data_IF_637216628258
#
_entry.id   IF_637216628258
#
_cell.length_a   1.000
_cell.length_b   1.000
_cell.length_c   1.000
_cell.angle_alpha   90.00
_cell.angle_beta   90.00
_cell.angle_gamma   90.00
#
_symmetry.space_group_name_H-M   'P 1'
#
loop_
_entity.id
_entity.type
_entity.pdbx_description
1 polymer ?
#
# COMPACT_ATOMS: atom_id res chain seq x y z
N UNK A 1 -7.86 31.77 -33.68
CA UNK A 1 -6.63 31.23 -33.16
C UNK A 1 -6.94 30.60 -32.08
N UNK A 2 -7.30 29.65 -32.38
CA UNK A 2 -7.85 28.28 -31.07
C UNK A 2 -6.46 27.89 -30.99
N UNK A 3 -6.17 28.07 -29.24
CA UNK A 3 -5.05 27.79 -28.30
C UNK A 3 -5.73 26.14 -28.51
N UNK A 4 -4.36 25.19 -29.43
CA UNK A 4 -4.42 23.58 -29.56
C UNK A 4 -3.56 23.92 -27.50
N UNK A 5 -4.88 23.56 -26.81
CA UNK A 5 -4.58 23.05 -25.16
C UNK A 5 -3.98 21.39 -25.56
N UNK A 6 -2.65 21.55 -25.10
CA UNK A 6 -2.00 20.29 -25.01
C UNK A 6 -2.38 19.62 -24.32
N UNK A 7 -3.17 18.24 -24.33
CA UNK A 7 -3.77 17.21 -23.08
C UNK A 7 -2.06 16.66 -23.04
N UNK A 8 -1.72 16.52 -21.76
CA UNK A 8 -1.12 16.40 -20.82
C UNK A 8 -1.63 15.26 -20.92
N UNK A 9 -0.83 13.91 -20.96
CA UNK A 9 -1.20 12.36 -20.94
C UNK A 9 -2.12 12.12 -19.51
N UNK A 10 -3.50 12.28 -20.07
CA UNK A 10 -4.59 11.88 -18.82
C UNK A 10 -4.57 10.09 -18.78
N UNK A 11 -4.74 9.74 -17.95
CA UNK A 11 -4.82 8.49 -16.97
C UNK A 11 -6.25 7.71 -17.94
N UNK A 12 -6.44 7.20 -18.55
CA UNK A 12 -7.34 6.78 -19.72
C UNK A 12 -8.67 6.29 -18.54
N UNK A 13 -9.74 7.01 -18.58
CA UNK A 13 -10.81 6.63 -17.64
C UNK A 13 -11.20 5.42 -17.35
N UNK A 14 -10.97 4.36 -18.42
CA UNK A 14 -11.32 2.77 -18.05
C UNK A 14 -10.30 2.33 -16.92
N UNK A 15 -8.24 2.80 -16.97
CA UNK A 15 -7.44 2.33 -16.35
C UNK A 15 -7.67 2.94 -14.73
N UNK A 16 -8.42 3.97 -14.84
CA UNK A 16 -8.91 4.90 -13.73
C UNK A 16 -9.86 4.22 -12.79
N UNK A 17 -11.09 3.80 -13.79
CA UNK A 17 -12.08 3.44 -13.12
C UNK A 17 -11.75 1.28 -12.52
N UNK A 18 -11.14 1.06 -13.50
CA UNK A 18 -10.60 -0.49 -13.17
C UNK A 18 -9.25 -0.11 -11.68
N UNK A 19 -8.38 0.83 -11.66
CA UNK A 19 -8.10 0.72 -10.56
C UNK A 19 -8.22 1.52 -9.48
N UNK A 20 -9.59 2.56 -8.85
CA UNK A 20 -10.50 2.84 -8.62
C UNK A 20 -11.36 1.27 -8.01
N UNK A 21 -11.78 0.33 -8.34
CA UNK A 21 -12.34 -0.81 -8.30
C UNK A 21 -11.58 -1.54 -7.36
N UNK A 22 -10.17 -1.52 -7.71
CA UNK A 22 -9.32 -2.67 -6.78
C UNK A 22 -8.61 -1.74 -5.48
N UNK A 23 -9.00 -0.83 -5.19
CA UNK A 23 -8.73 0.23 -4.04
C UNK A 23 -9.61 0.35 -2.96
N UNK A 24 -10.94 -0.15 -3.55
CA UNK A 24 -12.12 0.11 -3.38
C UNK A 24 -11.84 -1.09 -1.56
N UNK A 25 -12.26 -0.48 -0.62
CA UNK A 25 -12.64 -1.43 0.74
C UNK A 25 -13.44 -2.89 0.57
N UNK A 26 -14.17 -2.82 -0.33
CA UNK A 26 -15.34 -3.91 -0.58
C UNK A 26 -14.09 -5.25 -1.52
N UNK A 27 -13.47 -4.47 -2.52
CA UNK A 27 -12.47 -5.62 -3.19
C UNK A 27 -12.35 -6.81 -2.07
N UNK A 28 -12.21 -8.05 -3.04
CA UNK A 28 -11.84 -9.20 -2.01
C UNK A 28 -10.59 -9.85 -1.88
N UNK A 29 -9.58 -8.62 -1.32
CA UNK A 29 -7.96 -8.87 -1.24
C UNK A 29 -7.96 -9.60 0.47
N UNK A 30 -9.08 -9.43 1.07
CA UNK A 30 -8.97 -9.79 2.65
C UNK A 30 -7.64 -8.93 3.25
N UNK A 31 -7.73 -7.29 2.69
CA UNK A 31 -7.49 -6.29 3.68
C UNK A 31 -8.00 -5.72 4.88
N UNK A 32 -9.56 -5.92 5.03
CA UNK A 32 -10.41 -5.65 6.19
C UNK A 32 -10.12 -6.44 7.23
N UNK A 33 -9.68 -7.41 7.50
CA UNK A 33 -9.30 -8.37 8.40
C UNK A 33 -7.84 -8.07 9.61
N UNK A 34 -6.58 -6.93 8.53
CA UNK A 34 -6.04 -6.64 9.33
C UNK A 34 -5.77 -5.35 9.83
N UNK A 35 -5.49 -4.87 11.14
CA UNK A 35 -4.90 -3.35 11.92
C UNK A 35 -3.58 -3.03 11.53
N UNK A 36 -2.68 -3.44 10.96
CA UNK A 36 -1.30 -2.87 10.28
C UNK A 36 -0.95 -2.26 11.44
N UNK A 37 -0.96 -2.73 12.35
CA UNK A 37 -0.36 -2.49 13.70
C UNK A 37 -0.90 -1.12 14.46
N UNK A 38 -2.47 -0.81 13.99
CA UNK A 38 -2.90 0.05 14.93
C UNK A 38 -3.36 -0.57 16.04
N UNK A 39 -4.31 -1.60 16.09
CA UNK A 39 -4.95 -2.63 17.32
C UNK A 39 -3.70 -2.51 18.44
N UNK A 40 -2.22 -2.66 18.96
CA UNK A 40 -1.63 -2.95 19.60
C UNK A 40 -1.50 -1.24 19.79
N UNK A 41 -1.37 -0.24 19.21
CA UNK A 41 -1.04 1.09 19.58
C UNK A 41 -2.49 1.41 20.55
N UNK A 42 -3.57 0.97 20.32
CA UNK A 42 -5.25 1.58 20.72
C UNK A 42 -4.70 0.76 22.21
N UNK A 43 -4.70 -0.66 21.70
CA UNK A 43 -4.70 -1.28 23.51
C UNK A 43 -3.83 -0.68 24.61
N UNK A 44 -2.69 -0.29 24.30
CA UNK A 44 -1.84 0.32 24.86
C UNK A 44 -1.85 2.26 25.45
N UNK A 45 -3.34 2.70 24.80
CA UNK A 45 -3.30 3.92 24.53
C UNK A 45 -2.73 4.55 24.28
N UNK A 46 -1.41 4.49 23.32
CA UNK A 46 -0.40 5.27 22.20
C UNK A 46 -2.02 6.05 21.35
N UNK A 47 -2.95 5.55 20.74
CA UNK A 47 -3.75 5.80 20.15
C UNK A 47 -5.24 6.16 20.44
N UNK A 48 -5.45 7.30 20.72
CA UNK A 48 -7.20 7.10 22.03
C UNK A 48 -7.45 8.41 21.21
N UNK A 49 -7.40 9.02 20.79
CA UNK A 49 -8.34 10.30 20.36
C UNK A 49 -7.64 10.59 18.46
N UNK A 50 -8.48 11.52 18.02
CA UNK A 50 -7.67 11.94 16.92
C UNK A 50 -6.57 12.54 16.74
N UNK A 51 -6.06 13.43 17.67
CA UNK A 51 -4.78 13.73 17.45
C UNK A 51 -3.51 12.82 17.41
N UNK A 52 -3.90 11.55 18.16
CA UNK A 52 -2.93 10.52 18.51
C UNK A 52 -3.15 9.80 17.49
N UNK A 53 -4.60 9.54 16.96
CA UNK A 53 -4.72 8.89 15.38
C UNK A 53 -3.92 9.53 14.32
N UNK A 54 -3.87 10.88 14.14
CA UNK A 54 -3.34 11.84 13.18
C UNK A 54 -2.38 11.38 12.91
N UNK A 55 -1.39 11.86 14.09
CA UNK A 55 0.59 11.75 14.69
C UNK A 55 0.87 10.21 13.91
N UNK A 56 -0.06 8.89 14.23
CA UNK A 56 0.44 7.77 13.91
C UNK A 56 0.35 8.10 12.50
N UNK A 57 -0.74 7.95 12.01
CA UNK A 57 -1.04 7.87 10.15
C UNK A 57 0.52 8.65 9.57
N UNK A 58 0.85 10.13 10.14
CA UNK A 58 2.02 10.70 9.72
C UNK A 58 3.13 10.52 9.81
N UNK A 59 3.17 9.63 10.74
CA UNK A 59 4.93 9.09 11.34
C UNK A 59 4.28 7.51 9.98
N UNK A 60 3.91 7.01 10.24
CA UNK A 60 3.09 5.80 8.97
C UNK A 60 4.34 6.22 7.54
N UNK A 61 3.48 7.20 7.10
CA UNK A 61 4.17 7.88 5.79
C UNK A 61 5.29 8.52 6.15
N UNK A 62 6.06 9.23 6.91
CA UNK A 62 6.96 9.64 7.15
C UNK A 62 8.30 8.72 7.29
N UNK A 63 8.01 7.65 8.39
CA UNK A 63 9.23 6.89 8.90
C UNK A 63 9.43 5.61 8.34
N UNK A 64 7.93 4.68 7.75
CA UNK A 64 8.10 3.40 7.38
C UNK A 64 7.38 3.90 5.53
N UNK A 65 6.65 4.33 5.00
CA UNK A 65 6.09 4.34 3.48
C UNK A 65 7.22 4.84 2.86
N UNK A 66 7.69 6.05 3.40
CA UNK A 66 8.95 6.61 2.62
C UNK A 66 10.10 6.11 2.47
N UNK A 67 10.47 5.53 3.30
CA UNK A 67 11.55 4.61 3.73
C UNK A 67 11.79 3.30 3.22
N UNK A 68 10.77 2.79 2.86
CA UNK A 68 10.26 1.30 2.45
C UNK A 68 9.73 1.32 1.07
N UNK A 69 8.24 1.71 1.46
CA UNK A 69 7.00 0.81 0.37
C UNK A 69 7.20 2.02 -0.82
N UNK A 70 7.47 3.23 -0.59
CA UNK A 70 7.45 3.97 -2.03
C UNK A 70 8.62 3.74 -2.75
N UNK A 71 10.33 3.61 -2.21
CA UNK A 71 11.23 2.83 -2.68
C UNK A 71 10.87 1.74 -3.72
N UNK A 72 9.87 1.05 -2.77
CA UNK A 72 9.93 -0.62 -3.50
C UNK A 72 9.03 -0.15 -4.88
N UNK A 73 8.13 0.76 -4.68
CA UNK A 73 6.82 1.63 -6.08
C UNK A 73 8.33 1.80 -6.52
N UNK A 74 9.15 2.90 -6.94
CA UNK A 74 9.45 3.06 -8.05
C UNK A 74 11.08 2.38 -7.73
N UNK A 75 11.29 1.12 -7.94
CA UNK A 75 12.35 0.16 -8.39
C UNK A 75 11.19 -0.69 -9.23
N UNK A 76 10.39 -0.99 -8.47
CA UNK A 76 9.01 -1.77 -9.57
C UNK A 76 9.05 -1.34 -10.96
N UNK A 77 8.49 0.35 -10.56
CA UNK A 77 8.36 0.60 -12.40
C UNK A 77 9.38 0.76 -13.11
N UNK A 78 10.46 1.49 -12.49
CA UNK A 78 11.79 1.57 -13.22
C UNK A 78 12.08 0.00 -13.79
N UNK A 79 11.62 -0.79 -12.65
CA UNK A 79 12.47 -2.52 -13.55
C UNK A 79 11.53 -2.78 -14.89
N UNK A 80 10.31 -2.48 -14.65
CA UNK A 80 9.08 -3.23 -15.48
C UNK A 80 9.48 -2.26 -16.67
N UNK A 81 9.62 -0.60 -16.99
CA UNK A 81 10.24 -0.05 -18.02
C UNK A 81 11.39 -0.35 -18.30
N UNK A 82 12.27 -0.72 -17.52
CA UNK A 82 13.60 -1.84 -18.42
C UNK A 82 13.73 -2.89 -18.76
N UNK A 83 12.28 -3.90 -18.98
CA UNK A 83 12.42 -4.84 -18.87
C UNK A 83 12.86 -5.99 -18.32
N UNK A 84 12.71 -5.77 -17.44
CA UNK A 84 13.51 -6.50 -16.24
C UNK A 84 13.60 -7.41 -15.01
N UNK A 85 12.62 -8.39 -15.22
CA UNK A 85 12.08 -9.39 -14.71
C UNK A 85 12.60 -9.92 -13.87
N UNK A 86 13.73 -10.24 -14.38
CA UNK A 86 14.48 -10.78 -12.74
C UNK A 86 14.53 -10.14 -11.71
N UNK A 87 15.14 -8.69 -12.11
CA UNK A 87 14.88 -8.32 -10.79
C UNK A 87 13.48 -7.69 -10.01
N UNK A 88 12.61 -7.34 -10.88
CA UNK A 88 11.01 -7.37 -10.17
C UNK A 88 10.88 -8.67 -9.36
N UNK A 89 11.61 -9.81 -9.87
CA UNK A 89 10.99 -10.71 -9.16
C UNK A 89 11.90 -10.75 -7.97
N UNK A 90 12.92 -10.67 -8.07
CA UNK A 90 13.81 -10.18 -6.82
C UNK A 90 13.39 -9.52 -5.59
N UNK A 91 12.71 -8.35 -6.23
CA UNK A 91 12.33 -7.05 -5.79
C UNK A 91 10.76 -8.03 -4.52
N UNK A 92 10.46 -8.53 -4.98
CA UNK A 92 8.89 -9.43 -4.81
C UNK A 92 9.37 -10.45 -3.59
N UNK A 93 10.41 -11.08 -3.79
CA UNK A 93 10.75 -12.01 -3.04
C UNK A 93 11.75 -11.43 -1.70
N UNK A 94 12.28 -9.91 -1.96
CA UNK A 94 12.94 -9.94 -0.88
C UNK A 94 12.33 -8.32 -0.10
N UNK A 95 11.44 -8.28 -0.24
CA UNK A 95 10.46 -7.47 0.28
C UNK A 95 9.82 -8.03 2.05
N UNK A 96 9.86 -8.98 1.96
CA UNK A 96 9.48 -10.36 3.06
C UNK A 96 10.44 -10.04 4.09
N UNK A 97 11.89 -9.86 3.49
CA UNK A 97 12.61 -10.01 4.29
C UNK A 97 12.43 -8.84 5.33
N UNK A 98 12.08 -7.47 4.80
CA UNK A 98 12.39 -6.38 5.74
C UNK A 98 11.00 -6.39 6.77
N UNK A 99 10.31 -7.27 6.16
CA UNK A 99 8.60 -6.92 7.66
C UNK A 99 8.66 -8.19 8.64
N UNK A 100 7.59 -8.36 9.94
CA UNK A 100 7.67 -8.88 10.63
C UNK A 100 7.45 -10.37 9.68
N UNK A 101 7.23 -11.75 10.02
CA UNK A 101 6.87 -12.96 10.06
C UNK A 101 5.34 -12.47 9.49
N UNK A 102 4.41 -11.81 10.50
CA UNK A 102 3.32 -11.52 10.08
C UNK A 102 2.71 -11.07 9.36
N UNK A 103 3.20 -9.72 8.78
CA UNK A 103 3.33 -8.75 8.18
C UNK A 103 3.55 -9.20 6.63
N UNK A 104 4.70 -9.99 6.77
CA UNK A 104 5.15 -10.51 5.07
C UNK A 104 4.31 -11.54 4.79
N UNK A 105 3.80 -12.39 5.53
CA UNK A 105 2.04 -13.28 5.14
C UNK A 105 1.17 -12.72 5.20
N UNK A 106 0.88 -11.36 5.67
CA UNK A 106 -0.26 -10.69 5.26
C UNK A 106 -0.12 -9.91 3.59
N UNK A 107 0.74 -10.00 3.41
CA UNK A 107 1.47 -9.18 2.45
C UNK A 107 1.23 -10.18 1.14
N UNK A 108 1.36 -11.63 1.39
CA UNK A 108 1.27 -12.46 0.54
C UNK A 108 0.28 -12.87 0.19
N UNK A 109 -1.00 -13.05 1.34
CA UNK A 109 -1.95 -13.63 1.13
C UNK A 109 -2.78 -12.22 0.27
N UNK A 110 -2.74 -11.13 1.05
CA UNK A 110 -3.53 -10.00 0.12
C UNK A 110 -2.96 -9.67 -1.15
N UNK A 111 -1.33 -9.72 -1.46
CA UNK A 111 -1.56 -10.00 -2.66
C UNK A 111 -1.74 -11.09 -4.06
N UNK A 112 -2.07 -12.10 -3.25
CA UNK A 112 -2.29 -13.28 -4.24
C UNK A 112 -3.20 -13.35 -4.33
N UNK A 113 -4.58 -12.75 -3.73
CA UNK A 113 -5.98 -12.62 -3.72
C UNK A 113 -5.96 -11.34 -4.75
N UNK A 114 -5.03 -10.02 -4.91
CA UNK A 114 -5.27 -9.29 -5.89
C UNK A 114 -4.78 -10.11 -7.02
N UNK A 115 -3.99 -10.82 -7.57
CA UNK A 115 -3.34 -11.38 -8.28
C UNK A 115 -4.51 -12.09 -9.00
N UNK A 116 -4.94 -13.30 -8.05
CA UNK A 116 -6.37 -14.10 -8.49
C UNK A 116 -7.39 -13.11 -9.44
N UNK A 117 -7.62 -11.94 -8.48
CA UNK A 117 -8.53 -11.06 -9.54
C UNK A 117 -8.69 -10.48 -10.77
N UNK A 118 -7.33 -9.80 -10.84
CA UNK A 118 -6.98 -9.37 -11.72
C UNK A 118 -5.91 -10.26 -13.34
N UNK A 119 -5.63 -11.32 -13.01
CA UNK A 119 -4.55 -11.84 -13.57
C UNK A 119 -5.04 -11.81 -15.37
N UNK A 120 -6.26 -11.71 -15.24
CA UNK A 120 -6.89 -12.15 -16.73
C UNK A 120 -6.95 -10.77 -17.23
N UNK A 121 -6.70 -9.68 -16.92
CA UNK A 121 -7.25 -8.52 -17.37
C UNK A 121 -5.97 -7.70 -17.56
N UNK A 122 -4.56 -7.95 -17.00
CA UNK A 122 -2.91 -7.42 -17.70
C UNK A 122 -2.98 -7.35 -19.43
N UNK A 123 -2.20 -6.49 -19.91
CA UNK A 123 -2.21 -6.61 -21.19
C UNK A 123 -0.58 -6.34 -21.76
N UNK A 124 -0.03 -5.74 -20.94
CA UNK A 124 1.77 -5.31 -20.65
C UNK A 124 2.32 -7.00 -20.89
N UNK A 125 3.67 -7.33 -21.67
CA UNK A 125 3.73 -8.32 -21.72
C UNK A 125 5.05 -9.13 -20.90
N UNK A 126 6.04 -7.71 -20.02
CA UNK A 126 6.19 -8.27 -18.30
C UNK A 126 5.49 -8.21 -17.23
N UNK A 127 4.15 -7.17 -17.33
CA UNK A 127 3.73 -8.01 -16.40
C UNK A 127 2.50 -9.43 -16.15
N UNK A 128 2.07 -9.87 -17.69
CA UNK A 128 2.14 -11.49 -17.81
C UNK A 128 3.26 -12.32 -17.83
N UNK A 129 4.26 -11.58 -17.81
CA UNK A 129 5.46 -12.45 -17.22
C UNK A 129 5.53 -12.64 -16.17
N UNK A 130 5.93 -11.80 -14.98
CA UNK A 130 5.61 -11.70 -13.86
C UNK A 130 4.71 -12.55 -12.76
N UNK A 131 3.41 -12.11 -13.31
CA UNK A 131 1.91 -12.95 -12.98
C UNK A 131 2.32 -14.49 -13.61
N UNK A 132 2.80 -14.71 -14.34
CA UNK A 132 3.43 -16.29 -14.60
C UNK A 132 4.22 -16.72 -13.58
N UNK A 133 5.64 -15.96 -13.44
CA UNK A 133 5.92 -16.76 -12.14
C UNK A 133 5.81 -16.74 -10.74
N UNK A 134 4.10 -15.85 -10.80
CA UNK A 134 3.48 -15.83 -8.99
C UNK A 134 2.52 -17.22 -9.89
N UNK A 135 2.40 -17.94 -10.62
CA UNK A 135 1.41 -18.70 -10.95
C UNK A 135 2.23 -20.14 -10.71
N UNK A 136 3.58 -20.14 -11.16
CA UNK A 136 4.43 -21.38 -11.10
C UNK A 136 5.45 -21.57 -10.00
N UNK A 137 4.61 -20.51 -8.58
CA UNK A 137 5.37 -20.14 -7.26
C UNK A 137 6.33 -19.82 -7.52
N UNK A 138 7.17 -19.25 -8.14
CA UNK A 138 8.29 -18.49 -7.96
C UNK A 138 8.60 -17.21 -7.94
N UNK A 139 7.36 -16.80 -7.62
CA UNK A 139 7.53 -15.11 -7.25
C UNK A 139 6.58 -15.08 -5.78
N UNK A 140 6.88 -14.54 -4.88
CA UNK A 140 5.89 -14.36 -3.36
C UNK A 140 4.70 -14.15 -3.59
N UNK A 141 4.44 -13.13 -4.73
CA UNK A 141 2.91 -12.37 -5.30
C UNK A 141 2.90 -11.17 -3.42
N UNK A 142 3.58 -10.61 -3.06
CA UNK A 142 3.27 -9.61 -2.65
C UNK A 142 2.54 -8.33 -2.76
N UNK A 143 2.04 -7.64 -2.05
CA UNK A 143 0.85 -6.90 -2.42
C UNK A 143 1.38 -5.60 -3.12
N UNK A 144 2.16 -5.40 -2.74
CA UNK A 144 3.09 -3.80 -3.23
C UNK A 144 3.55 -4.01 -4.44
N UNK A 145 3.81 -5.27 -4.99
CA UNK A 145 4.38 -5.45 -6.24
C UNK A 145 3.50 -5.88 -6.92
N UNK A 146 2.46 -6.47 -6.43
CA UNK A 146 1.39 -6.69 -7.73
C UNK A 146 1.05 -5.95 -8.06
N UNK A 147 0.54 -4.75 -6.75
CA UNK A 147 -0.57 -3.74 -7.14
C UNK A 147 0.49 -2.68 -7.83
N UNK A 148 1.52 -2.33 -7.37
CA UNK A 148 2.61 -1.46 -8.44
C UNK A 148 2.54 -2.03 -9.80
N UNK A 149 2.57 -3.39 -9.85
CA UNK A 149 2.86 -3.94 -11.26
C UNK A 149 1.55 -3.88 -12.34
N UNK A 150 0.24 -4.21 -11.64
CA UNK A 150 -0.57 -3.92 -11.94
C UNK A 150 -1.12 -2.35 -12.43
N UNK A 151 -0.63 -1.42 -11.56
CA UNK A 151 -0.73 0.08 -12.03
C UNK A 151 0.06 0.61 -12.90
N UNK A 152 1.28 -0.09 -13.35
CA UNK A 152 2.13 0.32 -14.40
C UNK A 152 1.65 -0.39 -15.73
N UNK A 153 0.89 -1.47 -15.35
CA UNK A 153 -0.07 -2.00 -16.93
C UNK A 153 -0.89 -1.30 -17.18
N UNK A 154 -2.04 -0.99 -16.07
CA UNK A 154 -2.92 0.57 -16.68
C UNK A 154 -2.24 1.81 -17.10
N UNK A 155 -1.06 2.26 -17.75
CA UNK A 155 -0.57 3.05 -17.26
C UNK A 155 -0.92 4.54 -16.34
N UNK A 156 -0.91 4.08 -15.16
CA UNK A 156 -1.18 4.78 -14.14
C UNK A 156 0.33 5.45 -13.78
N UNK A 157 0.22 7.05 -13.88
CA UNK A 157 1.41 7.83 -13.29
C UNK A 157 2.36 7.19 -11.90
N UNK A 158 2.91 7.04 -11.74
CA UNK A 158 3.94 6.71 -10.25
C UNK A 158 3.55 7.06 -8.93
N UNK A 159 3.57 9.06 -9.31
CA UNK A 159 3.30 9.62 -8.31
C UNK A 159 1.43 9.56 -7.86
N UNK A 160 0.68 9.76 -8.95
CA UNK A 160 -0.58 9.07 -8.59
C UNK A 160 -1.12 8.03 -8.39
N UNK A 161 -0.24 6.56 -8.57
CA UNK A 161 -0.15 5.63 -7.68
C UNK A 161 -0.05 5.60 -6.07
N UNK A 162 1.76 6.06 -5.74
CA UNK A 162 2.06 6.26 -4.70
C UNK A 162 1.17 6.95 -3.99
N UNK A 163 0.31 8.00 -4.39
CA UNK A 163 -0.73 8.76 -3.60
C UNK A 163 -1.99 8.23 -3.33
N UNK A 164 -2.80 7.73 -4.16
CA UNK A 164 -3.95 6.53 -4.38
C UNK A 164 -3.66 5.10 -3.22
N UNK A 165 -2.45 4.85 -3.27
CA UNK A 165 -1.84 3.62 -2.72
C UNK A 165 -1.59 3.94 -1.17
N UNK A 166 -1.42 5.02 -0.98
CA UNK A 166 -1.24 5.78 0.57
C UNK A 166 -2.82 5.89 0.96
N UNK A 167 -3.16 6.86 0.23
CA UNK A 167 -4.90 6.97 0.66
C UNK A 167 -5.72 5.89 1.02
N UNK A 168 -5.46 4.93 0.56
CA UNK A 168 -5.89 3.52 0.31
C UNK A 168 -6.14 3.08 1.53
N UNK A 169 -4.51 2.90 2.20
CA UNK A 169 -4.11 2.11 3.18
C UNK A 169 -4.43 3.60 4.53
N UNK A 170 -4.32 4.88 4.46
CA UNK A 170 -4.64 5.53 5.47
C UNK A 170 -6.36 5.98 5.89
N UNK A 171 -7.23 5.24 4.95
CA UNK A 171 -8.88 5.00 4.85
C UNK A 171 -9.05 3.63 5.24
N UNK A 172 -8.15 2.50 5.22
CA UNK A 172 -8.50 1.14 5.96
C UNK A 172 -7.66 1.29 7.31
N UNK A 173 -6.56 1.90 7.74
CA UNK A 173 -6.28 1.94 9.41
C UNK A 173 -7.32 2.84 10.23
N UNK A 174 -7.79 3.77 9.63
CA UNK A 174 -8.53 4.74 9.83
C UNK A 174 -9.89 4.42 10.58
N UNK A 175 -10.37 3.57 9.47
CA UNK A 175 -11.48 2.58 9.15
C UNK A 175 -11.64 1.36 10.57
N UNK A 176 -10.39 1.06 10.76
CA UNK A 176 -9.97 0.02 11.84
C UNK A 176 -10.21 0.27 13.13
N UNK A 177 -10.06 2.22 13.36
CA UNK A 177 -9.80 2.94 14.34
C UNK A 177 -11.27 2.74 15.02
N UNK A 178 -12.40 3.05 14.14
CA UNK A 178 -14.05 2.98 14.49
C UNK A 178 -14.04 2.07 15.01
N UNK A 179 -13.87 0.62 14.97
CA UNK A 179 -13.95 -0.62 15.65
C UNK A 179 -13.75 -1.28 16.68
N UNK A 180 -12.64 -0.13 16.98
CA UNK A 180 -11.86 -0.69 18.39
C UNK A 180 -11.61 0.79 18.98
N UNK A 181 -11.91 1.85 18.77
CA UNK A 181 -11.60 2.94 19.59
C UNK A 181 -12.77 3.77 19.42
N UNK A 182 -13.16 5.06 20.56
CA UNK A 182 -14.24 6.15 20.50
C UNK A 182 -14.25 6.82 19.77
N UNK A 183 -13.57 7.26 18.71
CA UNK A 183 -12.67 8.34 18.06
C UNK A 183 -14.39 8.19 16.64
N UNK A 184 -14.96 9.86 16.51
CA UNK A 184 -16.02 9.76 15.85
C UNK A 184 -15.41 9.50 14.59
N UNK A 185 -16.43 8.97 13.60
CA UNK A 185 -16.70 8.42 11.43
C UNK A 185 -16.26 10.09 11.25
N UNK A 186 -16.76 11.14 11.82
CA UNK A 186 -17.03 12.67 11.38
C UNK A 186 -15.64 13.06 11.29
N UNK A 187 -14.75 13.09 12.49
CA UNK A 187 -13.79 13.36 12.93
C UNK A 187 -12.48 13.12 11.60
N UNK A 188 -12.70 11.43 11.86
CA UNK A 188 -12.11 10.90 10.82
C UNK A 188 -12.19 11.04 9.26
N UNK A 189 -12.46 11.13 8.83
CA UNK A 189 -12.87 11.69 7.36
C UNK A 189 -12.27 13.24 7.41
N UNK A 190 -12.55 14.35 8.16
CA UNK A 190 -11.82 15.44 9.05
C UNK A 190 -10.74 15.37 8.07
N UNK A 191 -10.04 14.33 9.15
CA UNK A 191 -8.44 14.29 9.17
C UNK A 191 -8.32 13.71 7.59
N UNK A 192 -8.59 12.70 7.02
CA UNK A 192 -8.96 11.81 5.77
C UNK A 192 -8.27 12.83 4.77
N UNK A 193 -9.19 14.19 5.19
CA UNK A 193 -9.33 15.09 3.65
C UNK A 193 -7.96 16.08 3.88
N UNK A 194 -8.18 16.54 5.07
CA UNK A 194 -6.84 16.95 5.14
C UNK A 194 -5.08 16.45 4.78
N UNK A 195 -5.29 14.80 4.91
CA UNK A 195 -4.45 14.29 4.38
C UNK A 195 -3.83 14.49 2.92
N UNK A 196 -5.01 15.45 2.18
CA UNK A 196 -4.90 15.25 0.87
C UNK A 196 -3.30 16.22 0.58
N UNK A 197 -3.60 17.42 1.47
CA UNK A 197 -2.76 18.39 0.64
C UNK A 197 -1.39 17.61 1.14
N UNK A 198 -0.74 17.02 2.40
CA UNK A 198 0.19 16.27 2.81
C UNK A 198 0.99 15.24 1.83
N UNK A 199 0.21 14.16 1.09
CA UNK A 199 -0.04 13.80 0.04
C UNK A 199 0.27 14.29 -2.03
N UNK A 200 -0.18 15.55 -1.54
CA UNK A 200 -0.12 16.89 -2.83
C UNK A 200 1.27 17.52 -2.68
N UNK A 201 1.38 17.69 -1.85
CA UNK A 201 2.88 18.45 -1.47
C UNK A 201 4.11 17.51 -1.20
N UNK A 202 3.99 15.95 -1.06
CA UNK A 202 5.12 15.06 -0.80
C UNK A 202 6.22 15.10 -2.06
N UNK A 203 7.45 15.23 -1.64
CA UNK A 203 8.47 14.94 -2.05
C UNK A 203 8.65 13.52 -2.60
N UNK A 204 8.80 13.58 -4.11
CA UNK A 204 8.66 12.60 -4.57
C UNK A 204 10.01 12.01 -5.20
N UNK A 205 11.02 12.71 -4.80
CA UNK A 205 12.79 11.82 -4.96
C UNK A 205 12.71 11.27 -3.32
N UNK A 206 12.64 9.91 -3.62
CA UNK A 206 13.09 8.60 -2.48
C UNK A 206 14.76 8.68 -2.38
N UNK A 207 15.28 7.97 -1.55
CA UNK A 207 16.56 7.40 -1.54
C UNK A 207 16.41 6.35 -1.81
N UNK A 208 17.41 5.67 -3.18
CA UNK A 208 17.21 4.42 -3.35
C UNK A 208 17.83 3.66 -1.97
N UNK A 209 17.93 3.97 -1.10
CA UNK A 209 18.35 3.16 0.04
C UNK A 209 17.20 2.70 0.69
N UNK A 210 16.59 1.38 0.70
CA UNK A 210 15.74 0.87 1.23
C UNK A 210 16.38 0.73 3.35
N UNK A 211 15.18 1.18 3.82
CA UNK A 211 15.08 1.43 5.24
C UNK A 211 13.54 0.98 5.99
N UNK A 212 13.94 0.33 7.09
CA UNK A 212 12.66 -0.51 7.66
C UNK A 212 12.66 -1.06 8.74
N UNK A 213 13.73 0.48 9.91
CA UNK A 213 13.77 0.47 10.81
C UNK A 213 13.20 1.67 11.69
N UNK A 214 11.62 1.30 12.46
CA UNK A 214 10.99 2.10 13.47
C UNK A 214 11.58 1.32 14.60
N UNK A 215 12.24 1.36 15.48
CA UNK A 215 12.21 0.45 16.56
C UNK A 215 10.72 0.70 17.81
N UNK A 216 10.53 2.05 17.30
CA UNK A 216 9.16 2.37 18.81
C UNK A 216 7.62 1.71 17.47
N UNK A 217 7.81 1.85 16.38
CA UNK A 217 6.67 0.87 15.81
C UNK A 217 6.84 -0.66 15.99
N UNK A 218 7.97 -1.37 15.49
CA UNK A 218 8.12 -2.89 15.72
C UNK A 218 8.11 -3.26 17.31
N UNK A 219 8.11 -2.40 18.48
CA UNK A 219 8.14 -3.16 19.94
C UNK A 219 6.24 -3.30 19.81
N UNK A 220 5.88 -2.77 19.27
CA UNK A 220 4.42 -2.72 19.44
C UNK A 220 3.54 -3.49 18.41
N UNK A 221 4.02 -3.75 17.15
CA UNK A 221 3.92 -4.68 16.36
C UNK A 221 3.92 -6.42 17.13
N UNK A 222 5.21 -6.59 17.14
CA UNK A 222 5.40 -7.84 18.00
C UNK A 222 4.54 -8.24 19.28
N UNK A 223 4.43 -7.13 20.24
CA UNK A 223 3.55 -7.39 20.84
C UNK A 223 1.52 -7.59 20.80
N UNK A 224 1.78 -7.66 19.24
CA UNK A 224 0.09 -8.11 18.62
C UNK A 224 -0.19 -9.96 18.88
N UNK A 225 1.01 -9.92 18.92
CA UNK A 225 1.09 -11.88 19.30
C UNK A 225 0.58 -12.23 20.50
N UNK A 226 0.14 -11.59 21.60
CA UNK A 226 0.14 -11.08 22.91
C UNK A 226 -1.12 -10.76 23.43
N UNK A 227 -1.98 -10.04 22.47
CA UNK A 227 -3.04 -9.12 22.73
C UNK A 227 -4.01 -10.56 23.16
N UNK A 228 -5.05 -10.10 23.77
CA UNK A 228 -6.16 -10.97 24.34
C UNK A 228 -7.37 -9.94 24.54
N UNK A 229 -8.48 -9.75 23.82
CA UNK A 229 -9.00 -10.55 23.13
C UNK A 229 -8.29 -9.85 21.77
N UNK A 230 -7.78 -10.48 20.84
CA UNK A 230 -7.81 -9.62 18.97
C UNK A 230 -9.03 -9.67 18.81
N UNK A 231 -9.21 -8.65 18.08
CA UNK A 231 -10.33 -8.33 16.95
C UNK A 231 -9.63 -8.31 15.32
N UNK A 232 -8.36 -7.98 15.24
CA UNK A 232 -7.97 -8.67 13.79
C UNK A 232 -6.81 -9.29 13.55
N UNK A 233 -6.32 -9.79 12.63
CA UNK A 233 -5.59 -11.24 12.21
C UNK A 233 -4.01 -10.35 12.48
N UNK A 234 -3.84 -9.35 12.28
CA UNK A 234 -2.11 -8.51 11.90
C UNK A 234 -2.80 -6.95 12.84
#
# INVERSE_FOLDING_TARGET
MVKHITLTNHTNLKSLSRFMQILDGSFPSGMFVHSFGLEPHIVKEKVKDIDTLEIYLQNLIIDQYSKMEFVYICKTYKYLEENRLSVVKKLDNEISSYLTYEYAKASKDIGHNYYIQIKDTVSTNIVKEYFSLIKDEKADANELIVLSSYAYDLNIDIKDFIVMWTKKNLINIAATSIKISRIRPSDIQKMLFEFDEILENMDFNFDEKITNFNPLFEEVIFEHKTLEPKMFVT
#
